data_IF_767540086483
#
_entry.id   IF_767540086483
#
_cell.length_a   1.000
_cell.length_b   1.000
_cell.length_c   1.000
_cell.angle_alpha   90.00
_cell.angle_beta   90.00
_cell.angle_gamma   90.00
#
_symmetry.space_group_name_H-M   'P 1'
#
loop_
_entity.id
_entity.type
_entity.pdbx_description
1 polymer ?
#
# COMPACT_ATOMS: atom_id res chain seq x y z
N UNK A 1 101.22 123.65 100.78
CA UNK A 1 101.08 122.86 100.00
C UNK A 1 99.53 123.01 99.50
N UNK A 2 99.10 123.52 98.50
CA UNK A 2 99.34 123.14 97.08
C UNK A 2 99.10 121.90 96.68
N UNK A 3 98.50 121.54 95.69
CA UNK A 3 98.27 122.59 94.34
C UNK A 3 96.66 121.86 93.55
N UNK A 4 96.55 122.59 92.57
CA UNK A 4 95.68 122.44 91.14
C UNK A 4 95.21 121.18 90.84
N UNK A 5 94.78 120.48 89.73
CA UNK A 5 93.76 121.38 88.70
C UNK A 5 92.91 120.59 88.21
N UNK A 6 91.73 121.06 87.72
CA UNK A 6 90.78 120.99 85.98
C UNK A 6 89.78 119.38 86.09
N UNK A 7 88.60 119.54 85.31
CA UNK A 7 87.98 118.97 84.71
C UNK A 7 86.88 118.18 85.32
N UNK A 8 85.50 119.04 85.16
CA UNK A 8 84.55 118.80 84.50
C UNK A 8 83.94 117.70 83.88
N UNK A 9 82.65 117.33 83.25
CA UNK A 9 81.14 118.60 83.59
C UNK A 9 79.93 117.74 83.81
N UNK A 10 79.26 117.96 84.54
CA UNK A 10 77.70 117.95 84.88
C UNK A 10 76.99 116.67 84.05
N UNK A 11 75.69 116.45 84.66
CA UNK A 11 75.05 116.62 85.96
C UNK A 11 73.31 116.16 85.68
N UNK A 12 72.59 115.79 86.25
CA UNK A 12 72.57 115.50 87.42
C UNK A 12 70.96 114.70 87.87
N UNK A 13 70.07 113.98 88.36
CA UNK A 13 70.11 113.89 90.44
C UNK A 13 69.37 114.91 90.54
N UNK A 14 68.87 115.03 91.68
CA UNK A 14 68.64 114.33 92.41
C UNK A 14 66.83 114.42 93.36
N UNK A 15 66.54 113.63 94.47
CA UNK A 15 65.31 113.88 95.28
C UNK A 15 65.30 115.16 96.06
N UNK A 16 64.30 115.19 97.40
CA UNK A 16 63.68 115.72 98.13
C UNK A 16 63.14 116.53 99.16
N UNK A 17 62.48 117.30 100.06
CA UNK A 17 60.70 117.47 99.85
C UNK A 17 60.14 118.61 100.21
N UNK A 18 59.98 119.11 101.31
CA UNK A 18 58.10 119.49 101.16
C UNK A 18 58.02 120.83 101.98
N UNK A 19 56.80 121.29 102.87
CA UNK A 19 55.54 121.93 102.04
C UNK A 19 55.73 123.40 102.28
N UNK A 20 54.07 123.92 102.08
CA UNK A 20 53.12 122.95 101.88
C UNK A 20 52.53 124.25 100.57
N UNK A 21 51.02 124.31 100.37
CA UNK A 21 49.86 124.08 101.28
C UNK A 21 48.50 124.31 100.12
N UNK A 22 47.42 123.95 100.78
CA UNK A 22 45.78 124.24 100.23
C UNK A 22 45.03 124.10 98.96
N UNK A 23 44.12 124.07 98.96
CA UNK A 23 42.68 123.53 97.64
C UNK A 23 42.74 123.45 96.99
N UNK A 24 41.90 122.60 95.82
CA UNK A 24 40.27 122.28 96.04
C UNK A 24 40.13 120.40 95.07
N UNK A 25 39.29 120.26 95.25
CA UNK A 25 38.07 119.71 94.49
C UNK A 25 38.26 118.46 94.01
N UNK A 26 37.30 117.47 93.69
CA UNK A 26 36.89 117.37 92.00
C UNK A 26 36.72 116.34 91.80
N UNK A 27 37.36 115.81 90.73
CA UNK A 27 37.06 114.29 89.17
C UNK A 27 36.98 113.02 89.85
N UNK A 28 38.36 112.85 90.88
CA UNK A 28 38.52 111.31 90.48
C UNK A 28 37.43 109.98 90.71
N UNK A 29 36.63 110.43 91.99
CA UNK A 29 35.16 109.73 91.92
C UNK A 29 34.91 108.66 90.53
N UNK A 30 34.30 109.32 89.79
CA UNK A 30 33.39 109.30 88.93
C UNK A 30 34.20 108.56 87.87
N UNK A 31 35.50 108.75 87.49
CA UNK A 31 36.06 107.67 86.53
C UNK A 31 35.85 106.31 87.27
N UNK A 32 36.21 105.85 88.45
CA UNK A 32 36.52 104.74 89.23
C UNK A 32 35.09 104.09 89.10
N UNK A 33 34.11 104.56 89.56
CA UNK A 33 32.48 104.11 89.75
C UNK A 33 32.58 103.99 88.14
N UNK A 34 32.82 104.60 86.87
CA UNK A 34 32.70 104.00 85.30
C UNK A 34 33.15 102.95 84.93
N UNK A 35 34.43 102.54 85.60
CA UNK A 35 35.17 101.27 85.42
C UNK A 35 34.52 100.17 85.84
N UNK A 36 34.12 99.99 87.20
CA UNK A 36 33.81 99.34 87.91
C UNK A 36 32.04 98.48 87.75
N UNK A 37 31.47 99.57 87.09
CA UNK A 37 30.23 99.21 86.71
C UNK A 37 30.40 98.50 85.12
N UNK A 38 31.33 98.90 84.07
CA UNK A 38 32.13 98.41 82.74
C UNK A 38 32.29 97.07 82.88
N UNK A 39 32.95 96.83 84.14
CA UNK A 39 33.48 95.73 84.17
C UNK A 39 32.51 94.65 84.92
N UNK A 40 31.47 95.24 85.73
CA UNK A 40 30.30 94.42 86.05
C UNK A 40 29.26 93.94 84.74
N UNK A 41 29.51 94.83 83.90
CA UNK A 41 28.65 94.27 82.74
C UNK A 41 29.27 93.19 81.89
N UNK A 42 30.58 93.46 81.77
CA UNK A 42 31.50 92.72 80.93
C UNK A 42 31.19 91.28 81.94
N UNK A 43 31.13 91.25 83.30
CA UNK A 43 31.02 89.69 83.83
C UNK A 43 29.79 89.26 83.82
N UNK A 44 28.76 90.12 83.54
CA UNK A 44 27.47 89.91 83.72
C UNK A 44 26.77 88.92 82.25
N UNK A 45 27.42 89.75 81.33
CA UNK A 45 26.95 89.39 80.16
C UNK A 45 27.49 88.06 79.82
N UNK A 46 29.33 87.32 79.85
CA UNK A 46 29.86 86.58 80.49
C UNK A 46 28.87 85.15 81.33
N UNK A 47 28.52 85.79 82.17
CA UNK A 47 27.95 84.70 82.87
C UNK A 47 26.60 84.06 82.61
N UNK A 48 26.07 85.08 81.66
CA UNK A 48 24.55 84.79 81.35
C UNK A 48 24.55 83.94 79.71
N UNK A 49 26.01 84.02 78.91
CA UNK A 49 26.36 83.46 77.96
C UNK A 49 26.87 82.31 78.19
N UNK A 50 27.76 81.99 79.17
CA UNK A 50 28.28 80.78 79.02
C UNK A 50 26.74 79.38 79.15
N UNK A 51 25.48 79.56 79.84
CA UNK A 51 25.23 78.44 79.86
C UNK A 51 24.36 78.07 78.55
N UNK A 52 24.05 79.48 77.89
CA UNK A 52 23.94 79.64 76.29
C UNK A 52 24.47 78.54 75.68
N UNK A 53 25.81 78.65 76.11
CA UNK A 53 26.75 77.51 75.22
C UNK A 53 26.44 76.31 75.39
N UNK A 54 26.40 75.57 77.15
CA UNK A 54 26.00 74.71 77.31
C UNK A 54 24.88 73.92 76.77
N UNK A 55 23.81 74.45 76.49
CA UNK A 55 22.45 74.38 75.39
C UNK A 55 22.48 73.67 74.56
N UNK A 56 23.43 74.32 73.55
CA UNK A 56 24.45 74.39 72.53
C UNK A 56 24.62 73.26 71.89
N UNK A 57 25.69 72.51 72.65
CA UNK A 57 26.87 71.89 72.62
C UNK A 57 25.56 70.33 73.05
N UNK A 58 24.69 70.53 74.35
CA UNK A 58 23.47 69.24 74.48
C UNK A 58 22.94 69.25 73.20
N UNK A 59 21.94 70.34 72.21
CA UNK A 59 21.52 70.08 71.36
C UNK A 59 21.93 69.68 70.50
N UNK A 60 23.27 69.63 70.38
CA UNK A 60 24.08 68.98 68.90
C UNK A 60 24.48 67.70 69.10
N UNK A 61 24.76 67.40 70.63
CA UNK A 61 24.96 65.88 71.10
C UNK A 61 23.38 65.27 70.82
N UNK A 62 22.28 65.68 71.40
CA UNK A 62 20.74 64.88 70.96
C UNK A 62 20.88 64.58 69.94
N UNK A 63 20.88 65.82 68.87
CA UNK A 63 21.11 65.75 66.98
C UNK A 63 21.84 64.39 66.36
N UNK A 64 23.28 64.68 67.19
CA UNK A 64 24.01 63.69 67.02
C UNK A 64 23.58 62.18 67.05
N UNK A 65 22.95 61.61 68.49
CA UNK A 65 22.67 60.42 68.67
C UNK A 65 21.12 60.15 68.11
N UNK A 66 20.31 61.29 67.75
CA UNK A 66 18.85 61.02 67.17
C UNK A 66 19.07 60.22 65.87
N UNK A 67 20.54 60.98 64.67
CA UNK A 67 20.84 60.65 63.71
C UNK A 67 21.37 59.34 63.59
N UNK A 68 22.20 58.87 64.77
CA UNK A 68 22.66 57.48 64.65
C UNK A 68 21.91 56.59 65.13
N UNK A 69 20.80 56.60 65.77
CA UNK A 69 19.40 56.43 65.98
C UNK A 69 18.89 55.38 64.46
N UNK A 70 18.65 56.91 64.00
CA UNK A 70 17.59 56.79 62.97
C UNK A 70 18.55 56.01 61.85
N UNK A 71 19.77 56.56 61.32
CA UNK A 71 20.65 55.79 60.47
C UNK A 71 20.71 53.95 61.07
N UNK A 72 20.93 53.36 62.40
CA UNK A 72 21.37 52.53 62.74
C UNK A 72 19.96 51.68 62.69
N UNK A 73 18.38 52.58 62.75
CA UNK A 73 16.89 52.10 62.65
C UNK A 73 16.74 51.33 61.13
N UNK A 74 16.87 52.60 59.90
CA UNK A 74 16.88 52.15 58.24
C UNK A 74 18.43 51.20 58.17
N UNK A 75 19.43 51.44 58.35
CA UNK A 75 20.26 50.04 58.00
C UNK A 75 19.41 48.76 58.27
N UNK A 76 19.37 48.70 59.56
CA UNK A 76 18.77 47.05 59.75
C UNK A 76 16.97 47.33 58.77
N UNK A 77 16.48 48.03 58.91
CA UNK A 77 15.08 47.83 58.00
C UNK A 77 15.74 47.55 56.80
N UNK A 78 16.90 47.91 56.28
CA UNK A 78 17.39 47.30 55.04
C UNK A 78 17.84 46.04 55.06
N UNK A 79 18.87 45.42 55.83
CA UNK A 79 19.14 44.25 55.82
C UNK A 79 17.88 43.31 56.36
N UNK A 80 17.30 43.93 57.18
CA UNK A 80 15.43 42.88 57.26
C UNK A 80 14.74 43.09 56.05
N UNK A 81 14.89 43.68 54.79
CA UNK A 81 14.60 43.69 53.80
C UNK A 81 14.98 42.51 52.69
N UNK A 82 16.20 43.05 53.01
CA UNK A 82 17.28 41.89 51.85
C UNK A 82 17.26 40.36 52.48
N UNK A 83 17.34 40.57 53.57
CA UNK A 83 17.19 38.57 54.18
C UNK A 83 15.86 38.28 53.90
N UNK A 84 14.33 39.30 53.48
CA UNK A 84 13.36 38.74 53.15
C UNK A 84 12.91 38.09 51.71
N UNK A 85 13.99 39.25 51.21
CA UNK A 85 14.23 39.02 49.33
C UNK A 85 15.40 37.80 48.82
N UNK A 86 15.86 37.37 49.82
CA UNK A 86 17.16 36.74 49.87
C UNK A 86 16.33 35.01 49.76
N UNK A 87 15.69 34.98 51.15
CA UNK A 87 14.26 33.86 51.79
C UNK A 87 13.47 33.73 50.53
N UNK A 88 12.80 34.34 50.32
CA UNK A 88 11.62 34.77 48.36
C UNK A 88 12.01 33.98 47.74
N UNK A 89 13.11 34.22 47.49
CA UNK A 89 13.78 34.02 46.44
C UNK A 89 14.52 32.19 45.96
N UNK A 90 15.31 32.06 47.71
CA UNK A 90 15.68 30.40 47.85
C UNK A 90 14.23 29.76 47.60
N UNK A 91 13.29 29.82 48.57
CA UNK A 91 11.77 29.04 48.29
C UNK A 91 11.56 29.39 47.23
N UNK A 92 11.27 30.22 46.27
CA UNK A 92 11.35 30.25 45.32
C UNK A 92 11.51 29.44 43.73
N UNK A 93 12.99 29.40 44.15
CA UNK A 93 14.15 28.26 42.94
C UNK A 93 13.86 27.03 43.78
N UNK A 94 13.89 26.63 45.06
CA UNK A 94 13.03 25.01 45.29
C UNK A 94 11.67 25.02 44.89
N UNK A 95 11.01 25.44 44.72
CA UNK A 95 9.91 25.53 44.29
C UNK A 95 9.80 25.27 42.75
N UNK A 96 10.62 25.85 41.82
CA UNK A 96 10.90 25.58 40.42
C UNK A 96 11.69 24.27 40.35
N UNK A 97 12.29 23.83 40.85
CA UNK A 97 13.09 22.71 41.04
C UNK A 97 12.31 21.24 41.70
N UNK A 98 11.43 21.82 42.46
CA UNK A 98 10.68 20.69 42.91
C UNK A 98 9.77 20.16 41.92
N UNK A 99 8.92 21.34 40.87
CA UNK A 99 7.70 21.24 40.35
C UNK A 99 8.37 20.65 38.97
N UNK A 100 9.30 20.77 38.67
CA UNK A 100 10.22 20.91 37.20
C UNK A 100 10.64 19.21 37.50
N UNK A 101 11.37 18.50 38.54
CA UNK A 101 11.40 17.24 38.94
C UNK A 101 10.16 16.23 38.58
N UNK A 102 9.22 16.87 38.89
CA UNK A 102 7.75 15.93 39.30
C UNK A 102 7.31 16.29 37.63
N UNK A 103 7.32 16.98 36.76
CA UNK A 103 6.61 17.13 35.57
C UNK A 103 7.41 16.49 34.61
N UNK A 104 9.02 16.35 35.15
CA UNK A 104 9.56 15.00 34.60
C UNK A 104 9.41 13.92 34.66
N UNK A 105 9.34 13.54 35.99
CA UNK A 105 8.61 12.20 36.27
C UNK A 105 7.41 11.88 35.75
N UNK A 106 6.26 12.62 35.69
CA UNK A 106 5.14 12.12 35.32
C UNK A 106 5.17 11.98 33.48
N UNK A 107 6.28 13.10 32.65
CA UNK A 107 6.10 12.86 31.45
C UNK A 107 6.87 11.42 31.05
N UNK A 108 8.27 11.19 32.14
CA UNK A 108 8.63 9.97 31.40
C UNK A 108 7.63 8.49 32.12
N UNK A 109 7.00 8.90 32.95
CA UNK A 109 5.96 7.68 33.39
C UNK A 109 5.01 7.71 32.35
N UNK A 110 4.06 8.62 31.61
CA UNK A 110 3.52 8.63 30.71
C UNK A 110 4.13 8.42 29.36
N UNK A 111 5.42 8.48 29.40
CA UNK A 111 6.30 7.88 28.02
C UNK A 111 5.81 6.07 27.78
N UNK A 112 6.61 5.67 29.28
CA UNK A 112 6.86 4.14 29.21
C UNK A 112 5.10 3.73 29.30
N UNK A 113 4.00 4.31 29.62
CA UNK A 113 2.25 4.25 29.41
C UNK A 113 2.18 3.81 27.94
N UNK A 114 2.54 4.87 27.37
CA UNK A 114 2.41 4.99 26.00
C UNK A 114 2.95 3.87 25.05
N UNK A 115 4.45 3.22 25.36
CA UNK A 115 5.24 2.63 24.69
C UNK A 115 4.54 1.02 24.70
N UNK A 116 3.92 1.15 26.01
CA UNK A 116 3.70 -0.17 26.75
C UNK A 116 2.37 -0.69 26.07
N UNK A 117 1.48 0.50 25.42
CA UNK A 117 0.55 0.23 24.84
C UNK A 117 0.22 0.52 23.19
N UNK A 118 1.40 0.70 22.80
CA UNK A 118 1.96 0.47 21.28
C UNK A 118 2.00 -1.09 21.48
N UNK A 119 2.98 -1.29 21.94
CA UNK A 119 3.56 -2.98 22.28
C UNK A 119 2.14 -3.63 21.96
N UNK A 120 1.38 -3.32 22.96
CA UNK A 120 -0.09 -4.35 23.24
C UNK A 120 -0.98 -4.01 21.87
N UNK A 121 -0.73 -3.01 21.39
CA UNK A 121 -1.11 -3.07 19.71
C UNK A 121 -0.26 -3.71 19.05
N UNK A 122 0.55 -3.91 18.77
CA UNK A 122 1.25 -4.52 17.76
C UNK A 122 1.13 -5.99 17.75
N UNK A 123 1.25 -6.61 18.90
CA UNK A 123 0.58 -7.77 19.29
C UNK A 123 -0.27 -8.11 19.33
N UNK A 124 -1.45 -7.25 19.47
CA UNK A 124 -2.87 -7.70 18.68
C UNK A 124 -3.20 -7.75 17.75
N UNK A 125 -2.27 -7.12 16.23
CA UNK A 125 -2.10 -6.53 15.01
C UNK A 125 -1.65 -7.91 14.64
N UNK A 126 -0.46 -8.70 15.32
CA UNK A 126 -0.06 -9.29 14.82
C UNK A 126 -0.62 -10.88 15.36
N UNK A 127 -1.46 -10.74 15.81
CA UNK A 127 -2.23 -12.54 16.54
C UNK A 127 -3.37 -11.86 14.98
N UNK A 128 -3.97 -11.25 15.02
CA UNK A 128 -5.23 -10.72 13.80
C UNK A 128 -5.01 -11.14 12.58
N UNK A 129 -3.71 -10.72 12.35
CA UNK A 129 -3.03 -11.35 10.89
C UNK A 129 -3.26 -13.07 10.79
N UNK A 130 -2.44 -13.55 12.00
CA UNK A 130 -2.26 -14.76 11.88
C UNK A 130 -3.50 -15.60 11.54
N UNK A 131 -3.95 -14.89 12.62
CA UNK A 131 -5.72 -16.32 12.33
C UNK A 131 -6.32 -15.82 11.02
N UNK A 132 -6.23 -14.17 10.25
CA UNK A 132 -6.82 -14.48 8.71
C UNK A 132 -6.47 -14.94 7.35
N UNK A 133 -4.65 -14.55 8.25
CA UNK A 133 -3.72 -15.81 7.22
C UNK A 133 -4.61 -17.46 6.97
N UNK A 134 -5.00 -17.99 8.31
CA UNK A 134 -5.24 -19.45 8.93
C UNK A 134 -6.80 -19.13 8.36
N UNK A 135 -7.64 -18.51 8.48
CA UNK A 135 -8.98 -18.78 7.44
C UNK A 135 -8.83 -18.80 6.07
N UNK A 136 -8.17 -17.85 5.55
CA UNK A 136 -8.12 -17.76 4.07
C UNK A 136 -7.13 -19.00 3.61
N UNK A 137 -6.21 -19.72 4.25
CA UNK A 137 -6.37 -20.65 3.98
C UNK A 137 -6.88 -21.67 3.70
N UNK A 138 -7.66 -21.89 5.07
CA UNK A 138 -8.91 -23.29 4.93
C UNK A 138 -10.15 -23.07 4.20
N UNK A 139 -10.37 -21.61 3.64
CA UNK A 139 -11.60 -21.58 2.60
C UNK A 139 -10.65 -21.96 1.10
N UNK A 140 -9.76 -21.78 0.88
CA UNK A 140 -9.32 -21.88 -0.29
C UNK A 140 -8.87 -22.93 -0.36
N UNK A 141 -8.27 -24.12 0.61
CA UNK A 141 -8.11 -25.99 0.53
C UNK A 141 -9.60 -26.45 0.57
N UNK A 142 -10.61 -25.68 0.99
CA UNK A 142 -11.87 -26.48 0.92
C UNK A 142 -12.52 -26.00 -0.32
N UNK A 143 -12.43 -24.89 -1.07
CA UNK A 143 -13.12 -24.62 -2.59
C UNK A 143 -12.04 -25.37 -3.57
N UNK A 144 -11.21 -25.59 -2.79
CA UNK A 144 -9.97 -26.96 -4.59
C UNK A 144 -10.46 -28.12 -4.10
N UNK A 145 -11.07 -28.76 -2.82
CA UNK A 145 -11.38 -30.15 -2.69
C UNK A 145 -12.64 -30.19 -3.57
N UNK A 146 -13.73 -28.75 -3.32
CA UNK A 146 -14.78 -28.68 -3.84
C UNK A 146 -14.81 -29.05 -5.42
N UNK A 147 -13.81 -28.07 -6.29
CA UNK A 147 -13.49 -28.33 -7.62
C UNK A 147 -12.97 -29.49 -7.71
N UNK A 148 -12.32 -30.40 -7.20
CA UNK A 148 -11.56 -31.42 -7.50
C UNK A 148 -12.74 -32.45 -7.56
N UNK A 149 -14.28 -32.55 -6.24
CA UNK A 149 -15.50 -33.11 -6.55
C UNK A 149 -16.07 -32.86 -7.37
N UNK A 150 -16.10 -31.71 -8.26
CA UNK A 150 -16.70 -31.17 -9.52
C UNK A 150 -16.21 -31.88 -10.70
N UNK A 151 -14.62 -31.67 -10.92
CA UNK A 151 -14.37 -31.96 -11.86
C UNK A 151 -14.69 -33.60 -12.05
N UNK A 152 -14.31 -34.37 -11.25
CA UNK A 152 -14.34 -35.91 -10.61
C UNK A 152 -15.53 -36.25 -11.01
N UNK A 153 -17.01 -35.79 -11.21
CA UNK A 153 -18.55 -35.68 -10.88
C UNK A 153 -18.90 -35.67 -12.73
N UNK A 154 -18.00 -34.91 -13.39
CA UNK A 154 -18.03 -34.16 -14.97
C UNK A 154 -17.15 -35.60 -15.39
N UNK A 155 -16.13 -35.72 -15.18
CA UNK A 155 -15.54 -36.70 -15.91
C UNK A 155 -16.63 -38.15 -15.65
N UNK A 156 -16.81 -38.07 -15.11
CA UNK A 156 -17.69 -39.34 -14.84
C UNK A 156 -19.00 -39.31 -15.85
N UNK A 157 -19.90 -37.97 -15.34
CA UNK A 157 -21.05 -37.93 -16.72
C UNK A 157 -20.54 -37.79 -17.79
N UNK A 158 -19.33 -37.44 -18.21
CA UNK A 158 -18.69 -37.62 -20.01
C UNK A 158 -18.58 -38.82 -20.26
N UNK A 159 -18.09 -39.40 -19.47
CA UNK A 159 -17.80 -41.03 -19.95
C UNK A 159 -19.67 -41.73 -20.09
N UNK A 160 -20.32 -41.65 -19.13
CA UNK A 160 -21.76 -42.43 -18.66
C UNK A 160 -22.43 -41.95 -19.82
N UNK A 161 -22.69 -40.64 -20.23
CA UNK A 161 -23.57 -39.75 -21.03
C UNK A 161 -23.50 -39.95 -22.04
N UNK A 162 -21.77 -39.29 -22.87
CA UNK A 162 -21.17 -39.22 -23.74
C UNK A 162 -20.31 -40.22 -24.29
N UNK A 163 -19.85 -41.07 -23.87
CA UNK A 163 -19.04 -42.15 -24.34
C UNK A 163 -17.18 -41.18 -24.18
N UNK A 164 -17.61 -40.02 -24.17
CA UNK A 164 -16.53 -38.88 -24.28
C UNK A 164 -15.21 -39.06 -23.47
N UNK A 165 -14.46 -39.99 -23.66
CA UNK A 165 -13.23 -40.38 -23.18
C UNK A 165 -12.12 -39.56 -22.95
N UNK A 166 -11.97 -38.57 -24.41
CA UNK A 166 -10.91 -37.50 -24.03
C UNK A 166 -11.30 -36.23 -23.34
N UNK A 167 -12.76 -35.94 -23.35
CA UNK A 167 -12.66 -35.16 -22.05
C UNK A 167 -13.12 -35.79 -20.90
N UNK A 168 -13.47 -36.96 -20.63
CA UNK A 168 -13.10 -37.39 -19.73
C UNK A 168 -11.55 -37.13 -19.23
N UNK A 169 -10.83 -37.80 -19.88
CA UNK A 169 -9.13 -37.83 -19.65
C UNK A 169 -8.73 -36.47 -19.34
N UNK A 170 -9.11 -35.38 -19.78
CA UNK A 170 -9.19 -33.71 -19.70
C UNK A 170 -9.49 -33.74 -17.99
N UNK A 171 -10.72 -34.21 -17.85
CA UNK A 171 -11.33 -33.21 -16.50
C UNK A 171 -10.54 -34.61 -15.60
N UNK A 172 -10.23 -35.86 -15.50
CA UNK A 172 -9.25 -36.21 -14.63
C UNK A 172 -8.36 -35.84 -14.45
N UNK A 173 -7.22 -35.30 -15.45
CA UNK A 173 -5.98 -34.78 -15.55
C UNK A 173 -6.33 -33.46 -14.54
N UNK A 174 -7.13 -32.40 -15.10
CA UNK A 174 -6.97 -31.14 -13.93
C UNK A 174 -7.66 -32.02 -12.40
N UNK A 175 -8.68 -32.80 -12.20
CA UNK A 175 -8.78 -33.20 -10.85
C UNK A 175 -7.40 -33.84 -9.66
N UNK A 176 -6.38 -34.32 -10.73
CA UNK A 176 -5.09 -34.59 -10.11
C UNK A 176 -4.40 -33.32 -9.89
N UNK A 177 -4.41 -32.52 -10.71
CA UNK A 177 -4.03 -30.95 -10.80
C UNK A 177 -4.21 -30.57 -9.61
N UNK A 178 -5.49 -30.44 -9.46
CA UNK A 178 -5.99 -29.89 -7.93
C UNK A 178 -5.98 -30.48 -6.76
N UNK A 179 -5.87 -31.86 -6.85
CA UNK A 179 -5.14 -32.65 -5.66
C UNK A 179 -4.49 -32.64 -5.22
N UNK A 180 -3.03 -32.32 -6.27
CA UNK A 180 -1.73 -31.70 -6.09
C UNK A 180 -1.33 -30.60 -5.66
N UNK A 181 -2.12 -29.41 -6.05
CA UNK A 181 -2.34 -27.81 -5.40
C UNK A 181 -2.17 -28.38 -3.93
N UNK A 182 -3.35 -28.93 -3.45
CA UNK A 182 -4.22 -29.43 -2.20
C UNK A 182 -3.10 -30.08 -1.32
N UNK A 183 -2.26 -30.82 -1.63
CA UNK A 183 -0.73 -31.36 -1.41
C UNK A 183 -1.37 -32.06 0.20
N UNK A 184 -2.70 -32.22 0.73
CA UNK A 184 -2.67 -33.25 1.63
C UNK A 184 -2.24 -34.69 1.85
N UNK A 185 -1.69 -35.16 2.36
CA UNK A 185 -1.57 -36.46 2.51
C UNK A 185 -2.92 -37.19 2.95
N UNK A 186 -3.80 -36.89 3.41
CA UNK A 186 -5.10 -37.83 3.53
C UNK A 186 -5.97 -37.93 1.95
N UNK A 187 -5.47 -37.54 1.36
CA UNK A 187 -5.91 -37.53 -0.27
C UNK A 187 -5.15 -38.74 -0.70
N UNK A 188 -4.41 -38.97 -0.60
CA UNK A 188 -3.43 -40.12 -1.25
C UNK A 188 -4.16 -40.96 -1.61
N UNK A 189 -5.00 -41.52 -1.45
CA UNK A 189 -5.93 -42.90 -1.72
C UNK A 189 -6.64 -42.22 -2.75
N UNK A 190 -7.39 -40.91 -2.18
CA UNK A 190 -7.91 -40.50 -3.87
C UNK A 190 -7.02 -40.18 -5.22
N UNK A 191 -5.95 -39.87 -4.90
CA UNK A 191 -5.24 -39.29 -5.96
C UNK A 191 -4.49 -40.86 -6.59
N UNK A 192 -4.28 -41.56 -6.20
CA UNK A 192 -4.33 -42.99 -6.55
C UNK A 192 -5.68 -43.79 -6.96
N UNK A 193 -7.16 -43.55 -6.99
CA UNK A 193 -7.93 -43.83 -7.92
C UNK A 193 -8.18 -43.25 -8.90
N UNK A 194 -7.89 -41.69 -8.84
CA UNK A 194 -7.61 -41.02 -10.19
C UNK A 194 -6.89 -41.15 -10.82
N UNK A 195 -5.60 -41.62 -10.44
CA UNK A 195 -4.66 -42.34 -11.67
C UNK A 195 -4.53 -43.59 -12.17
N UNK A 196 -5.74 -44.51 -11.43
CA UNK A 196 -6.18 -45.50 -11.27
C UNK A 196 -7.45 -45.36 -12.99
N UNK A 197 -8.23 -44.56 -12.62
CA UNK A 197 -8.94 -44.31 -13.71
C UNK A 197 -8.39 -43.65 -14.93
N UNK A 198 -7.52 -42.87 -14.33
CA UNK A 198 -7.14 -42.28 -15.73
C UNK A 198 -6.22 -42.63 -16.56
N UNK A 199 -5.60 -43.86 -15.83
CA UNK A 199 -4.60 -45.15 -16.77
C UNK A 199 -6.11 -45.92 -17.63
N UNK A 200 -7.12 -46.34 -17.11
CA UNK A 200 -8.38 -47.31 -17.52
C UNK A 200 -8.73 -46.18 -18.67
N UNK A 201 -9.30 -45.17 -18.53
CA UNK A 201 -9.50 -43.88 -19.49
C UNK A 201 -8.44 -43.73 -20.71
N UNK A 202 -7.10 -44.10 -20.65
CA UNK A 202 -5.97 -43.62 -21.63
C UNK A 202 -5.73 -45.08 -21.95
N UNK A 203 -6.49 -46.34 -21.93
CA UNK A 203 -6.32 -47.71 -22.18
C UNK A 203 -7.87 -47.99 -23.10
N UNK A 204 -9.29 -47.11 -23.80
CA UNK A 204 -9.78 -46.60 -24.31
C UNK A 204 -9.56 -46.30 -25.94
N UNK A 205 -9.49 -47.01 -26.65
CA UNK A 205 -9.16 -47.02 -28.37
C UNK A 205 -10.15 -45.46 -28.91
N UNK A 206 -9.25 -44.70 -29.28
CA UNK A 206 -9.89 -43.52 -29.61
C UNK A 206 -9.92 -43.95 -31.04
N UNK A 207 -11.07 -43.23 -31.34
CA UNK A 207 -12.15 -43.65 -33.04
C UNK A 207 -12.09 -42.46 -33.76
N UNK A 208 -11.16 -42.37 -34.95
CA UNK A 208 -11.67 -41.55 -35.94
C UNK A 208 -12.45 -40.86 -36.52
N UNK A 209 -13.45 -40.11 -35.85
CA UNK A 209 -14.61 -40.09 -36.26
C UNK A 209 -15.02 -39.01 -37.50
N UNK A 210 -14.38 -38.56 -37.13
CA UNK A 210 -14.13 -37.23 -38.66
C UNK A 210 -13.54 -38.17 -40.26
N UNK A 211 -12.65 -39.13 -39.79
CA UNK A 211 -11.94 -39.71 -40.66
C UNK A 211 -12.99 -40.78 -41.80
N UNK A 212 -13.78 -41.44 -40.63
CA UNK A 212 -14.90 -42.52 -40.77
C UNK A 212 -16.21 -41.76 -41.81
N UNK A 213 -16.42 -40.54 -41.11
CA UNK A 213 -17.41 -39.31 -41.83
C UNK A 213 -17.05 -39.46 -43.49
N UNK A 214 -15.82 -38.54 -43.62
CA UNK A 214 -15.11 -38.22 -44.62
C UNK A 214 -14.91 -39.69 -45.74
N UNK A 215 -15.17 -40.75 -45.08
CA UNK A 215 -15.40 -41.48 -45.85
C UNK A 215 -16.69 -42.23 -46.51
N UNK A 216 -17.27 -42.12 -45.58
CA UNK A 216 -18.85 -42.30 -46.36
C UNK A 216 -19.31 -41.31 -46.86
N UNK A 217 -19.11 -39.74 -46.56
CA UNK A 217 -19.17 -38.23 -47.56
C UNK A 217 -18.05 -39.37 -49.06
N UNK A 218 -17.50 -39.42 -49.23
CA UNK A 218 -16.64 -40.04 -50.42
C UNK A 218 -17.30 -41.18 -51.25
N UNK A 219 -17.43 -41.97 -50.49
CA UNK A 219 -18.69 -43.36 -50.62
C UNK A 219 -20.65 -42.72 -51.46
N UNK A 220 -20.81 -41.77 -50.77
CA UNK A 220 -21.94 -41.09 -51.32
C UNK A 220 -21.86 -40.32 -52.73
N UNK A 221 -20.79 -39.48 -52.78
CA UNK A 221 -20.14 -39.00 -53.84
C UNK A 221 -20.31 -39.73 -54.85
N UNK A 222 -19.31 -41.34 -55.01
CA UNK A 222 -19.02 -42.37 -55.77
C UNK A 222 -20.40 -42.50 -56.09
N UNK A 223 -21.40 -42.94 -55.12
CA UNK A 223 -22.79 -43.60 -55.70
C UNK A 223 -23.38 -42.81 -56.25
N UNK A 224 -23.72 -41.18 -56.32
CA UNK A 224 -24.00 -40.55 -57.11
C UNK A 224 -23.80 -40.36 -58.58
N UNK A 225 -22.03 -40.72 -58.09
CA UNK A 225 -21.65 -40.60 -59.89
C UNK A 225 -21.28 -42.09 -60.47
N UNK A 226 -21.80 -42.82 -60.08
CA UNK A 226 -22.00 -44.33 -59.93
C UNK A 226 -23.10 -44.77 -61.74
N UNK A 227 -22.45 -45.17 -62.98
CA UNK A 227 -23.16 -45.62 -64.15
C UNK A 227 -23.38 -46.78 -64.03
N UNK A 228 -24.74 -47.14 -63.92
CA UNK A 228 -25.14 -48.43 -63.61
C UNK A 228 -25.42 -49.19 -65.39
N UNK A 229 -26.07 -48.43 -65.86
CA UNK A 229 -26.86 -48.56 -67.41
C UNK A 229 -25.58 -47.74 -68.37
N UNK A 230 -25.01 -48.58 -69.53
CA UNK A 230 -24.72 -47.63 -70.43
C UNK A 230 -25.48 -47.98 -71.72
N UNK A 231 -25.97 -47.59 -72.34
CA UNK A 231 -27.22 -47.54 -73.50
C UNK A 231 -25.47 -48.40 -74.74
N UNK A 232 -25.85 -49.40 -75.22
CA UNK A 232 -25.20 -49.32 -76.47
C UNK A 232 -24.96 -48.23 -77.44
N UNK A 233 -24.13 -47.67 -77.41
CA UNK A 233 -23.38 -47.20 -78.22
C UNK A 233 -24.07 -47.66 -80.13
N UNK A 234 -25.30 -46.51 -80.28
CA UNK A 234 -25.23 -46.94 -81.54
C UNK A 234 -24.48 -45.96 -82.35
N UNK A 235 -23.17 -47.11 -82.92
CA UNK A 235 -22.25 -46.48 -83.64
C UNK A 235 -22.48 -45.69 -85.00
N UNK A 236 -22.58 -44.30 -85.12
CA UNK A 236 -23.64 -43.72 -85.76
C UNK A 236 -22.44 -44.15 -87.53
N UNK A 237 -23.42 -44.51 -88.34
CA UNK A 237 -23.10 -44.76 -89.47
C UNK A 237 -22.18 -44.02 -90.32
N UNK A 238 -20.72 -43.79 -90.49
CA UNK A 238 -19.99 -43.03 -90.72
C UNK A 238 -20.11 -42.40 -92.45
N UNK A 239 -20.97 -41.04 -92.99
CA UNK A 239 -21.27 -41.09 -93.89
C UNK A 239 -20.31 -41.44 -95.29
N UNK A 240 -20.65 -42.28 -95.89
CA UNK A 240 -20.22 -42.72 -97.05
C UNK A 240 -19.80 -41.29 -97.88
N UNK A 241 -18.12 -41.21 -98.12
CA UNK A 241 -17.95 -40.30 -99.45
C UNK A 241 -18.62 -40.14 -100.72
N UNK A 242 -19.02 -39.46 -101.29
CA UNK A 242 -19.83 -39.07 -102.46
C UNK A 242 -19.20 -39.36 -103.47
N UNK A 243 -19.74 -40.64 -104.17
CA UNK A 243 -18.77 -41.27 -105.47
C UNK A 243 -18.91 -40.60 -106.58
N UNK A 244 -18.29 -40.06 -107.23
CA UNK A 244 -17.92 -39.32 -108.77
C UNK A 244 -18.28 -40.53 -109.84
N UNK A 245 -18.07 -41.99 -109.80
CA UNK A 245 -18.39 -42.46 -110.83
C UNK A 245 -19.71 -43.55 -110.75
N UNK A 246 -20.27 -43.61 -111.97
CA UNK A 246 -21.26 -44.72 -111.56
C UNK A 246 -21.14 -45.97 -111.12
N UNK A 247 -20.32 -46.80 -111.47
CA UNK A 247 -19.55 -47.89 -111.13
C UNK A 247 -19.61 -48.29 -109.82
N UNK A 248 -19.07 -46.94 -109.04
CA UNK A 248 -18.53 -47.04 -107.68
C UNK A 248 -19.95 -46.85 -106.82
N UNK A 249 -20.74 -45.81 -107.35
CA UNK A 249 -22.24 -45.66 -106.58
C UNK A 249 -22.94 -46.68 -106.97
N UNK A 250 -22.69 -48.04 -107.86
CA UNK A 250 -23.55 -49.00 -107.75
C UNK A 250 -22.66 -49.58 -106.97
N UNK A 251 -21.70 -49.95 -106.59
CA UNK A 251 -20.95 -51.23 -105.28
C UNK A 251 -21.41 -50.28 -104.21
N UNK A 252 -21.28 -48.97 -103.71
CA UNK A 252 -21.72 -48.16 -102.29
C UNK A 252 -22.94 -48.59 -102.36
N UNK A 253 -24.08 -48.07 -103.50
CA UNK A 253 -25.51 -49.03 -103.58
C UNK A 253 -25.69 -50.46 -102.92
N UNK A 254 -25.15 -51.42 -103.73
CA UNK A 254 -25.21 -52.67 -103.65
C UNK A 254 -24.89 -53.13 -101.90
N UNK A 255 -23.98 -52.39 -101.42
CA UNK A 255 -23.10 -52.55 -99.94
C UNK A 255 -24.34 -52.36 -99.29
N UNK A 256 -24.72 -50.75 -99.35
CA UNK A 256 -25.92 -50.69 -98.57
C UNK A 256 -26.85 -51.61 -98.23
N UNK A 257 -27.12 -51.94 -99.53
CA UNK A 257 -28.81 -52.87 -99.43
C UNK A 257 -28.22 -54.20 -98.62
N UNK A 258 -26.72 -54.65 -98.85
CA UNK A 258 -26.35 -55.88 -98.34
C UNK A 258 -26.57 -55.57 -96.66
N UNK A 259 -26.10 -54.13 -96.05
CA UNK A 259 -25.97 -53.93 -94.72
C UNK A 259 -27.47 -53.94 -94.40
N UNK A 260 -28.34 -52.86 -95.07
CA UNK A 260 -29.65 -52.84 -94.14
C UNK A 260 -30.81 -54.52 -94.60
N UNK A 261 -30.11 -55.49 -95.41
CA UNK A 261 -30.76 -56.71 -95.09
C UNK A 261 -29.95 -57.74 -94.08
N UNK A 262 -28.55 -57.54 -93.71
CA UNK A 262 -28.19 -57.62 -92.40
C UNK A 262 -28.77 -57.10 -91.43
N UNK A 263 -28.77 -56.21 -91.43
CA UNK A 263 -29.72 -55.82 -90.01
C UNK A 263 -30.73 -56.04 -89.48
N UNK A 264 -31.70 -56.55 -90.78
CA UNK A 264 -33.07 -56.95 -90.37
C UNK A 264 -32.59 -58.50 -90.12
N UNK A 265 -31.65 -59.28 -89.94
CA UNK A 265 -31.50 -60.57 -89.94
C UNK A 265 -30.87 -60.64 -88.13
N UNK A 266 -32.31 -60.59 -87.42
CA UNK A 266 -31.57 -60.53 -86.12
C UNK A 266 -31.41 -61.96 -85.73
N UNK A 267 -29.85 -62.15 -85.66
CA UNK A 267 -29.99 -63.90 -85.44
C UNK A 267 -30.22 -63.95 -83.67
N UNK A 268 -31.06 -63.51 -83.51
CA UNK A 268 -31.52 -64.15 -81.95
C UNK A 268 -30.98 -65.19 -81.11
N UNK A 269 -29.77 -65.44 -80.88
CA UNK A 269 -28.96 -66.39 -79.91
C UNK A 269 -30.23 -66.52 -78.72
N UNK A 270 -30.56 -67.45 -77.88
CA UNK A 270 -31.42 -67.38 -76.81
C UNK A 270 -30.87 -67.90 -75.71
N UNK A 271 -29.48 -67.65 -75.44
CA UNK A 271 -28.31 -68.47 -74.50
C UNK A 271 -28.09 -67.13 -73.85
N UNK A 272 -27.84 -66.09 -73.94
CA UNK A 272 -27.27 -64.88 -72.83
C UNK A 272 -28.82 -64.94 -71.20
N UNK A 273 -28.19 -65.26 -70.35
CA UNK A 273 -28.99 -64.99 -69.38
C UNK A 273 -29.66 -63.23 -69.50
N UNK A 274 -31.16 -63.56 -68.95
CA UNK A 274 -31.55 -61.82 -69.04
C UNK A 274 -31.46 -61.34 -67.92
N UNK A 275 -30.04 -60.66 -67.61
CA UNK A 275 -29.87 -59.62 -66.95
C UNK A 275 -30.92 -58.67 -67.24
N UNK A 276 -31.76 -58.29 -66.02
CA UNK A 276 -32.53 -57.46 -66.00
C UNK A 276 -32.62 -55.82 -66.91
N UNK A 277 -33.09 -55.57 -68.17
CA UNK A 277 -32.64 -54.30 -68.64
C UNK A 277 -33.73 -53.46 -67.30
N UNK A 278 -33.26 -53.03 -66.24
CA UNK A 278 -33.03 -51.86 -65.31
C UNK A 278 -33.58 -50.36 -66.31
N UNK A 279 -34.99 -50.13 -66.21
CA UNK A 279 -35.39 -49.26 -67.09
C UNK A 279 -34.80 -47.86 -66.10
N UNK A 280 -33.91 -46.64 -67.06
CA UNK A 280 -33.25 -45.95 -66.54
C UNK A 280 -33.63 -45.15 -65.01
N UNK A 281 -35.37 -45.27 -65.02
CA UNK A 281 -36.16 -44.82 -64.19
C UNK A 281 -35.54 -45.27 -62.86
N UNK A 282 -35.62 -46.69 -62.58
CA UNK A 282 -34.61 -47.37 -61.70
C UNK A 282 -33.35 -47.66 -61.35
N UNK A 283 -32.75 -47.18 -61.98
CA UNK A 283 -31.15 -46.57 -61.81
C UNK A 283 -31.36 -45.19 -61.17
N UNK A 284 -31.87 -44.42 -61.08
CA UNK A 284 -32.21 -42.99 -60.81
C UNK A 284 -32.55 -43.50 -59.13
N UNK A 285 -33.67 -44.44 -59.10
CA UNK A 285 -33.92 -44.50 -57.56
C UNK A 285 -33.49 -45.71 -57.36
N UNK A 286 -31.95 -46.46 -57.62
CA UNK A 286 -31.20 -47.20 -56.93
C UNK A 286 -30.19 -46.39 -56.14
N UNK A 287 -29.84 -45.26 -57.09
CA UNK A 287 -28.78 -44.08 -56.71
C UNK A 287 -29.08 -43.23 -55.18
N UNK A 288 -30.48 -42.91 -55.89
CA UNK A 288 -30.74 -41.87 -54.78
C UNK A 288 -31.10 -42.43 -53.26
N UNK A 289 -31.77 -43.78 -53.40
CA UNK A 289 -32.06 -45.06 -52.13
C UNK A 289 -30.28 -44.77 -51.43
N UNK A 290 -29.53 -45.64 -52.02
CA UNK A 290 -28.03 -45.80 -51.53
C UNK A 290 -27.31 -44.59 -50.92
N UNK A 291 -27.87 -43.60 -51.71
CA UNK A 291 -27.31 -42.35 -51.33
C UNK A 291 -27.89 -41.38 -49.98
N UNK A 292 -28.83 -41.95 -49.46
CA UNK A 292 -30.07 -41.46 -48.54
C UNK A 292 -29.52 -42.66 -47.64
N UNK A 293 -29.13 -43.82 -47.61
CA UNK A 293 -28.86 -44.36 -46.40
C UNK A 293 -27.02 -44.57 -46.42
N UNK A 294 -26.25 -43.71 -46.95
CA UNK A 294 -25.09 -42.89 -46.39
C UNK A 294 -25.29 -42.13 -46.12
N UNK A 295 -25.97 -40.99 -46.37
CA UNK A 295 -26.16 -40.18 -45.59
C UNK A 295 -26.80 -40.23 -43.65
N UNK A 296 -27.46 -40.90 -44.45
CA UNK A 296 -28.44 -41.93 -42.63
C UNK A 296 -27.55 -42.26 -41.95
N UNK A 297 -26.03 -43.14 -42.50
CA UNK A 297 -24.93 -43.48 -41.51
C UNK A 297 -24.21 -42.50 -40.94
N UNK A 298 -23.76 -41.63 -41.99
CA UNK A 298 -23.14 -40.21 -41.37
C UNK A 298 -24.07 -39.54 -40.24
N UNK A 299 -25.00 -39.88 -40.20
CA UNK A 299 -26.20 -38.74 -38.91
C UNK A 299 -25.64 -39.94 -38.33
N UNK A 300 -25.95 -41.19 -38.31
CA UNK A 300 -25.86 -42.00 -36.93
C UNK A 300 -24.83 -42.11 -36.65
N UNK A 301 -23.85 -41.73 -36.94
CA UNK A 301 -22.30 -41.77 -36.44
C UNK A 301 -22.19 -40.55 -35.90
N UNK A 302 -22.31 -39.49 -36.17
CA UNK A 302 -22.13 -37.96 -35.68
C UNK A 302 -22.91 -38.02 -34.22
N UNK A 303 -24.29 -38.73 -34.10
CA UNK A 303 -25.10 -39.09 -32.97
C UNK A 303 -25.10 -40.05 -32.38
N UNK A 304 -23.69 -41.24 -32.38
CA UNK A 304 -23.37 -41.75 -31.83
C UNK A 304 -24.48 -43.57 -31.98
N UNK A 305 -25.67 -43.07 -32.60
CA UNK A 305 -26.55 -44.23 -33.09
C UNK A 305 -25.78 -45.48 -33.77
N UNK A 306 -25.25 -46.49 -32.73
CA UNK A 306 -24.40 -47.61 -33.28
C UNK A 306 -25.33 -48.53 -34.27
N UNK A 307 -26.52 -48.52 -33.73
CA UNK A 307 -27.88 -49.55 -33.97
C UNK A 307 -28.39 -49.12 -35.66
N UNK A 308 -28.56 -47.18 -35.59
CA UNK A 308 -28.81 -47.06 -36.63
C UNK A 308 -28.11 -46.90 -37.66
N UNK A 309 -26.92 -47.04 -37.47
CA UNK A 309 -25.51 -46.69 -38.56
C UNK A 309 -25.27 -48.30 -38.76
N UNK A 310 -25.42 -49.53 -38.42
CA UNK A 310 -25.27 -50.97 -38.50
C UNK A 310 -26.14 -50.65 -39.67
N UNK A 311 -27.33 -50.65 -39.21
CA UNK A 311 -28.60 -50.70 -40.16
C UNK A 311 -28.61 -50.00 -41.62
N UNK A 312 -28.03 -49.19 -41.36
CA UNK A 312 -27.95 -48.30 -42.62
C UNK A 312 -27.08 -48.36 -43.16
N UNK A 313 -25.72 -48.91 -43.22
CA UNK A 313 -24.69 -49.82 -43.85
C UNK A 313 -24.39 -51.07 -44.74
N UNK A 314 -25.88 -52.07 -43.84
CA UNK A 314 -26.22 -53.36 -44.20
C UNK A 314 -27.18 -53.18 -45.35
N UNK A 315 -28.45 -52.35 -44.84
CA UNK A 315 -28.93 -51.61 -46.15
C UNK A 315 -28.48 -51.57 -47.18
N UNK A 316 -27.26 -50.87 -47.42
CA UNK A 316 -26.52 -49.94 -48.56
C UNK A 316 -25.56 -51.01 -49.43
N UNK A 317 -25.49 -52.57 -48.59
CA UNK A 317 -24.87 -53.80 -49.20
C UNK A 317 -26.00 -54.59 -50.13
N UNK A 318 -27.31 -54.28 -50.05
CA UNK A 318 -28.28 -55.42 -51.02
C UNK A 318 -29.41 -54.39 -51.89
#
# INVERSE_FOLDING_TARGET
MSEEDSGKQEAQDAAPPPPPKAKSSGVGWLALLLVLLLAGALGGGAAWLYPQLQDREQRLADRVAELESSGGREQADLDALADRIGEELASGLAGVESTGSTIRSELLARQSELDERLAALDERLAGIAQEQERFNASDRDAFLLAEAEYLLRLANQRLLMAGDADAARALLTSADGVLKELDDPGLHEARAAVAADLAAVRAIPSIDIEGIYLRIAALSEQANALVIFRMPEQGEATPAAPAENWQERLQQGYRAALAKLSEYIIIRRRDVPMQALMDPQWEGLVRQNLTMLLEQAQVALLSGNQVLYTESLERAQY
#
